data_IF_048567939871
#
_entry.id   IF_048567939871
#
_cell.length_a   1.000
_cell.length_b   1.000
_cell.length_c   1.000
_cell.angle_alpha   90.00
_cell.angle_beta   90.00
_cell.angle_gamma   90.00
#
_symmetry.space_group_name_H-M   'P 1'
#
loop_
_entity.id
_entity.type
_entity.pdbx_description
1 polymer ?
#
# COMPACT_ATOMS: atom_id res chain seq x y z
N UNK A 1 -7.31 7.39 -7.67
CA UNK A 1 -5.90 6.68 -8.24
C UNK A 1 -5.32 7.30 -8.94
N UNK A 2 -4.49 7.49 -9.58
CA UNK A 2 -3.69 7.59 -10.79
C UNK A 2 -3.26 6.06 -11.94
N UNK A 3 -2.79 5.21 -10.53
CA UNK A 3 -3.13 4.09 -11.66
C UNK A 3 -4.38 3.30 -11.89
N UNK A 4 -5.51 3.44 -11.33
CA UNK A 4 -6.86 2.98 -11.63
C UNK A 4 -7.06 3.88 -13.02
N UNK A 5 -6.62 4.93 -13.17
CA UNK A 5 -6.69 5.43 -14.62
C UNK A 5 -5.73 5.40 -15.79
N UNK A 6 -4.76 4.86 -15.56
CA UNK A 6 -3.70 4.64 -16.19
C UNK A 6 -4.41 3.45 -16.91
N UNK A 7 -4.84 2.16 -15.70
CA UNK A 7 -4.78 1.07 -15.94
C UNK A 7 -6.41 1.09 -17.16
N UNK A 8 -7.62 1.97 -16.83
CA UNK A 8 -8.40 2.05 -17.49
C UNK A 8 -8.10 2.18 -19.31
N UNK A 9 -6.83 3.45 -18.96
CA UNK A 9 -6.39 4.11 -20.37
C UNK A 9 -5.91 3.04 -21.12
N UNK A 10 -4.90 2.34 -20.31
CA UNK A 10 -4.55 1.34 -21.15
C UNK A 10 -5.56 -0.02 -22.20
N UNK A 11 -6.55 -0.16 -21.01
CA UNK A 11 -7.66 -1.37 -21.83
C UNK A 11 -8.49 -0.79 -22.56
N UNK A 12 -8.43 0.36 -22.69
CA UNK A 12 -9.66 1.37 -23.95
C UNK A 12 -8.81 1.17 -24.79
N UNK A 13 -7.51 1.15 -24.93
CA UNK A 13 -6.52 1.16 -26.06
C UNK A 13 -6.10 -0.15 -26.77
N UNK A 14 -6.16 -1.22 -25.70
CA UNK A 14 -6.10 -2.56 -26.15
C UNK A 14 -4.82 -2.90 -25.68
N UNK A 15 -4.06 -2.08 -24.81
CA UNK A 15 -2.77 -2.35 -24.64
C UNK A 15 -2.67 -2.86 -23.20
N UNK A 16 -2.70 -4.05 -23.55
CA UNK A 16 -2.28 -4.53 -21.56
C UNK A 16 -1.22 -4.43 -21.08
N UNK A 17 -0.08 -3.67 -21.65
CA UNK A 17 1.10 -3.94 -21.29
C UNK A 17 1.27 -2.84 -20.19
N UNK A 18 0.47 -1.55 -20.42
CA UNK A 18 0.12 0.29 -19.43
C UNK A 18 -0.42 -0.92 -17.62
N UNK A 19 -1.41 -1.36 -18.56
CA UNK A 19 -2.00 -1.98 -17.30
C UNK A 19 -0.91 -2.76 -16.54
N UNK A 20 -0.42 -3.46 -16.85
CA UNK A 20 0.11 -4.79 -16.46
C UNK A 20 0.79 -4.20 -15.26
N UNK A 21 2.10 -3.43 -16.17
CA UNK A 21 3.53 -2.44 -15.66
C UNK A 21 2.60 -1.76 -14.48
N UNK A 22 1.57 -0.77 -14.98
CA UNK A 22 1.29 0.20 -13.99
C UNK A 22 0.29 -0.50 -12.45
N UNK A 23 0.26 -1.86 -12.78
CA UNK A 23 -0.29 -2.69 -11.09
C UNK A 23 0.67 -3.22 -10.42
N UNK A 24 1.80 -3.95 -11.10
CA UNK A 24 2.98 -4.38 -10.93
C UNK A 24 3.58 -3.33 -9.89
N UNK A 25 3.81 -2.50 -10.70
CA UNK A 25 4.73 -1.27 -10.22
C UNK A 25 3.70 -0.92 -8.68
N UNK A 26 3.01 -0.24 -8.97
CA UNK A 26 1.83 -0.01 -7.59
C UNK A 26 1.48 -1.18 -6.18
N UNK A 27 1.68 -2.62 -6.87
CA UNK A 27 1.78 -3.13 -5.73
C UNK A 27 2.94 -3.78 -4.99
N UNK A 28 4.23 -3.84 -5.99
CA UNK A 28 5.04 -3.61 -5.20
C UNK A 28 5.85 -2.49 -4.65
N UNK A 29 6.39 -1.85 -5.50
CA UNK A 29 6.94 -0.17 -5.20
C UNK A 29 6.27 0.61 -4.16
N UNK A 30 4.89 0.51 -4.25
CA UNK A 30 4.43 1.32 -3.25
C UNK A 30 3.36 0.97 -2.28
N UNK A 31 2.42 0.08 -2.32
CA UNK A 31 1.76 -0.83 -1.45
C UNK A 31 3.19 -1.70 -0.72
N UNK A 32 3.17 -3.15 -1.00
CA UNK A 32 3.98 -3.82 -0.58
C UNK A 32 5.25 -3.37 0.31
N UNK A 33 5.86 -3.29 -0.23
CA UNK A 33 7.25 -2.31 0.36
C UNK A 33 7.21 -0.94 1.14
N UNK A 34 6.27 -0.68 1.28
CA UNK A 34 5.89 0.89 2.22
C UNK A 34 4.21 0.64 2.92
N UNK A 35 3.10 0.44 2.11
CA UNK A 35 2.36 0.63 3.02
C UNK A 35 1.74 -0.66 3.82
N UNK A 36 2.38 -1.47 3.29
CA UNK A 36 2.04 -2.97 4.38
C UNK A 36 3.13 -2.80 5.22
N UNK A 37 3.54 -2.89 4.92
CA UNK A 37 5.09 -2.10 6.50
C UNK A 37 4.64 -1.15 7.13
N UNK A 38 4.48 0.26 7.33
CA UNK A 38 3.74 0.88 7.64
C UNK A 38 2.67 0.90 8.60
N UNK A 39 2.17 0.27 8.22
CA UNK A 39 0.32 -0.26 8.32
C UNK A 39 0.47 -1.76 9.35
N UNK A 40 1.91 -2.57 9.56
CA UNK A 40 1.60 -3.63 10.11
C UNK A 40 1.51 -3.82 11.68
N UNK A 41 2.02 -2.84 13.03
CA UNK A 41 2.19 -2.90 13.69
C UNK A 41 0.38 -2.35 14.51
N UNK A 42 0.23 -1.29 13.47
CA UNK A 42 -1.82 -1.01 13.68
C UNK A 42 -2.64 -1.71 13.18
N UNK A 43 -2.26 -2.91 12.07
CA UNK A 43 -2.99 -3.63 11.82
C UNK A 43 -2.84 -4.94 12.93
N UNK A 44 -1.74 -5.28 13.35
CA UNK A 44 -2.21 -6.14 15.19
C UNK A 44 -2.09 -5.52 15.90
N UNK A 45 -2.85 -4.29 16.07
CA UNK A 45 -3.42 -3.59 16.96
C UNK A 45 -2.25 -3.14 17.99
N UNK A 46 -0.75 -2.94 17.85
CA UNK A 46 0.26 -2.83 19.00
C UNK A 46 0.81 -1.52 18.90
N UNK A 47 0.07 -0.52 19.90
CA UNK A 47 0.34 0.60 20.34
C UNK A 47 -1.09 1.27 19.71
N UNK A 48 -1.67 0.46 19.09
CA UNK A 48 -2.98 1.52 18.19
C UNK A 48 -4.32 0.86 18.77
N UNK A 49 -4.97 1.94 18.89
CA UNK A 49 -6.52 1.50 19.58
C UNK A 49 -7.36 0.33 17.95
N UNK A 50 -8.41 -0.15 18.78
CA UNK A 50 -9.35 -0.99 17.78
C UNK A 50 -9.71 -0.15 16.78
N UNK A 51 -10.04 0.94 16.55
CA UNK A 51 -10.66 2.16 15.64
C UNK A 51 -9.72 2.54 15.16
N UNK A 52 -8.37 2.61 15.27
CA UNK A 52 -6.80 2.55 14.09
C UNK A 52 -6.90 0.89 13.12
N UNK A 53 -6.50 -0.10 14.05
CA UNK A 53 -6.55 -1.16 13.74
C UNK A 53 -7.73 -1.44 12.35
N UNK A 54 -8.89 -1.28 12.88
CA UNK A 54 -10.47 -1.67 12.14
C UNK A 54 -9.91 -0.77 10.94
N UNK A 55 -9.70 0.81 10.75
CA UNK A 55 -9.35 1.74 9.86
C UNK A 55 -7.92 0.83 9.15
N UNK A 56 -6.83 0.31 9.65
CA UNK A 56 -5.99 0.00 8.95
C UNK A 56 -6.18 -1.24 7.50
N UNK A 57 -7.42 -2.79 8.85
CA UNK A 57 -7.90 -3.32 7.78
C UNK A 57 -8.75 -3.34 6.62
N UNK A 58 -9.61 -2.34 6.90
CA UNK A 58 -10.48 -1.78 6.06
C UNK A 58 -9.84 -1.00 5.04
N UNK A 59 -9.05 -0.46 4.40
CA UNK A 59 -7.76 0.12 3.98
C UNK A 59 -6.94 -0.74 2.90
N UNK A 60 -6.39 -1.89 3.94
CA UNK A 60 -5.77 -3.00 3.30
C UNK A 60 -6.62 -4.00 2.07
N UNK A 61 -8.18 -4.32 2.65
CA UNK A 61 -9.23 -4.91 1.71
C UNK A 61 -9.54 -3.42 0.79
N UNK A 62 -9.87 -2.35 0.84
CA UNK A 62 -10.33 -1.74 -0.29
C UNK A 62 -8.79 -1.67 -1.50
N UNK A 63 -7.49 -1.50 -0.82
CA UNK A 63 -6.08 -1.52 -2.01
C UNK A 63 -6.74 -3.10 -2.55
N UNK A 64 -6.08 -4.32 -1.45
CA UNK A 64 -6.17 -5.18 -2.31
C UNK A 64 -7.42 -5.91 -3.63
N UNK A 65 -8.98 -5.58 -2.94
CA UNK A 65 -9.96 -5.29 -4.07
C UNK A 65 -9.57 -4.89 -4.96
N UNK A 66 -9.44 -3.49 -5.03
CA UNK A 66 -8.84 -2.64 -6.06
C UNK A 66 -7.69 -3.14 -6.68
N UNK A 67 -6.77 -3.66 -6.85
CA UNK A 67 -5.30 -4.38 -7.23
C UNK A 67 -6.25 -5.75 -8.20
N UNK A 68 -7.33 -6.72 -7.29
CA UNK A 68 -7.87 -7.51 -7.99
C UNK A 68 -8.13 -7.04 -8.94
N UNK A 69 -9.29 -6.47 -8.86
CA UNK A 69 -10.28 -5.77 -10.28
C UNK A 69 -9.45 -5.11 -11.70
N UNK A 70 -8.38 -4.57 -10.83
CA UNK A 70 -7.36 -4.36 -12.18
C UNK A 70 -6.85 -5.10 -12.82
N UNK A 71 -6.41 -6.03 -11.92
CA UNK A 71 -5.44 -7.30 -12.68
C UNK A 71 -6.46 -8.13 -13.28
N UNK A 72 -8.04 -8.48 -13.24
CA UNK A 72 -8.14 -9.61 -13.10
C UNK A 72 -8.89 -9.58 -14.83
N UNK A 73 -8.63 -9.34 -15.73
CA UNK A 73 -8.26 -9.12 -17.33
C UNK A 73 -7.22 -9.86 -17.57
N UNK A 74 -5.67 -9.56 -17.02
CA UNK A 74 -4.74 -9.99 -16.88
C UNK A 74 -4.77 -11.52 -16.34
N UNK A 75 -4.41 -11.80 -15.07
CA UNK A 75 -4.64 -13.06 -14.67
C UNK A 75 -5.96 -13.59 -14.07
N UNK A 76 -6.73 -13.87 -14.79
CA UNK A 76 -8.08 -14.36 -14.68
C UNK A 76 -8.27 -15.44 -13.50
N UNK A 77 -7.35 -16.41 -13.60
CA UNK A 77 -7.60 -17.31 -12.51
C UNK A 77 -6.87 -17.09 -10.64
N UNK A 78 -6.35 -16.89 -10.49
CA UNK A 78 -5.86 -16.48 -9.62
C UNK A 78 -6.50 -15.00 -8.72
N UNK A 79 -6.62 -14.21 -9.53
CA UNK A 79 -7.91 -13.37 -8.90
C UNK A 79 -9.16 -13.48 -8.46
N UNK A 80 -9.69 -14.45 -9.48
CA UNK A 80 -10.65 -14.62 -8.74
C UNK A 80 -10.54 -16.04 -7.65
N UNK A 81 -9.89 -16.57 -7.85
CA UNK A 81 -9.07 -17.20 -6.61
C UNK A 81 -9.16 -16.49 -4.96
N UNK A 82 -8.57 -15.65 -5.28
CA UNK A 82 -8.69 -14.82 -3.84
C UNK A 82 -9.58 -13.81 -3.83
N UNK A 83 -10.34 -13.50 -5.01
CA UNK A 83 -11.48 -13.03 -4.67
C UNK A 83 -12.60 -13.59 -4.42
N UNK A 84 -12.69 -15.07 -4.46
CA UNK A 84 -13.95 -15.94 -4.12
C UNK A 84 -13.76 -16.27 -2.79
N UNK A 85 -12.14 -16.20 -2.10
CA UNK A 85 -11.78 -16.66 -1.07
C UNK A 85 -12.10 -15.22 0.30
N UNK A 86 -11.74 -14.29 -0.25
CA UNK A 86 -12.18 -13.26 0.84
C UNK A 86 -13.40 -12.36 0.78
N UNK A 87 -14.21 -12.36 -0.46
CA UNK A 87 -15.01 -11.14 -1.09
C UNK A 87 -16.39 -11.57 -1.22
N UNK A 88 -16.15 -12.29 -1.82
CA UNK A 88 -17.41 -13.40 -2.59
C UNK A 88 -17.90 -14.69 -3.31
N UNK A 89 -18.69 -14.85 -2.65
CA UNK A 89 -18.86 -16.81 -3.65
C UNK A 89 -18.91 -16.38 -5.20
N UNK A 90 -18.98 -15.37 -5.85
CA UNK A 90 -19.78 -14.84 -7.22
C UNK A 90 -18.00 -14.63 -7.90
N UNK A 91 -18.18 -14.94 -8.70
CA UNK A 91 -16.77 -14.67 -9.74
C UNK A 91 -16.16 -13.50 -9.56
N UNK A 92 -15.00 -12.68 -9.58
CA UNK A 92 -14.36 -11.12 -9.69
C UNK A 92 -15.24 -10.62 -10.76
N UNK A 93 -14.99 -11.66 -12.26
CA UNK A 93 -15.37 -10.96 -13.65
C UNK A 93 -16.99 -10.50 -13.79
N UNK A 94 -17.72 -10.98 -12.92
CA UNK A 94 -19.15 -9.95 -12.96
C UNK A 94 -18.93 -8.80 -12.10
N UNK A 95 -17.94 -8.51 -11.52
CA UNK A 95 -17.94 -7.20 -10.84
C UNK A 95 -17.42 -5.88 -11.70
N UNK A 96 -17.72 -4.77 -11.66
CA UNK A 96 -17.41 -3.50 -12.30
C UNK A 96 -16.07 -3.47 -12.07
N UNK A 97 -15.23 -2.83 -13.30
CA UNK A 97 -13.92 -2.28 -13.12
C UNK A 97 -13.97 -0.94 -11.84
N UNK A 98 -13.08 -0.68 -11.24
CA UNK A 98 -12.74 -0.03 -10.06
C UNK A 98 -12.77 1.29 -10.78
N UNK A 99 -13.69 2.33 -10.28
CA UNK A 99 -13.26 3.55 -10.51
C UNK A 99 -12.87 4.75 -9.46
N UNK A 100 -12.27 5.71 -9.83
CA UNK A 100 -10.94 6.80 -9.43
C UNK A 100 -11.67 7.84 -8.27
N UNK A 101 -12.45 6.95 -7.75
CA UNK A 101 -13.21 8.36 -6.93
C UNK A 101 -12.95 7.64 -4.83
N UNK A 102 -11.49 8.13 -5.07
CA UNK A 102 -10.50 8.18 -3.56
C UNK A 102 -10.31 9.73 -3.43
N UNK A 103 -10.06 10.16 -1.69
CA UNK A 103 -9.90 11.63 -1.68
C UNK A 103 -8.28 11.05 -1.95
N UNK A 104 -7.23 12.80 -2.45
CA UNK A 104 -6.01 13.29 -3.08
C UNK A 104 -5.52 13.59 -1.75
N UNK A 105 -6.02 14.32 -0.48
CA UNK A 105 -5.47 14.93 0.07
C UNK A 105 -4.42 14.52 0.73
N UNK A 106 -4.15 13.33 0.98
CA UNK A 106 -2.58 12.54 1.66
C UNK A 106 -1.84 12.10 0.63
N UNK A 107 -2.24 12.28 -0.95
CA UNK A 107 -1.56 11.54 -2.23
C UNK A 107 -0.16 12.53 -2.20
N UNK A 108 0.32 13.90 -1.57
CA UNK A 108 1.09 14.58 -1.92
C UNK A 108 2.00 13.95 -1.00
N UNK A 109 2.13 13.42 -0.66
CA UNK A 109 3.01 12.94 0.95
C UNK A 109 3.56 11.41 0.58
N UNK A 110 3.19 10.92 -0.80
CA UNK A 110 3.48 9.49 -0.86
C UNK A 110 5.52 9.69 -0.95
N UNK A 111 5.45 10.19 -2.06
CA UNK A 111 6.83 10.10 -2.63
C UNK A 111 7.79 10.56 -1.42
N UNK A 112 7.36 11.76 -0.21
CA UNK A 112 8.31 11.70 0.68
C UNK A 112 8.29 10.89 1.78
N UNK A 113 7.00 9.87 1.88
CA UNK A 113 6.96 8.73 2.76
C UNK A 113 8.10 7.35 2.65
N UNK A 114 8.03 7.57 1.10
CA UNK A 114 9.12 6.29 0.08
C UNK A 114 10.22 6.95 0.19
N UNK A 115 10.47 7.80 0.18
CA UNK A 115 12.07 8.84 0.32
C UNK A 115 12.75 8.45 1.87
N UNK A 116 11.66 8.93 2.71
CA UNK A 116 11.98 8.73 4.58
C UNK A 116 12.34 7.09 4.72
N UNK A 117 11.39 6.39 4.19
CA UNK A 117 11.36 4.98 4.56
C UNK A 117 13.03 4.18 3.75
N UNK A 118 12.72 4.11 2.52
CA UNK A 118 14.15 4.09 2.13
C UNK A 118 15.67 4.78 2.48
N UNK A 119 15.37 5.74 3.26
CA UNK A 119 16.38 6.13 3.79
C UNK A 119 16.64 5.99 5.17
N UNK A 120 15.94 5.55 6.04
CA UNK A 120 15.93 4.62 7.27
C UNK A 120 16.49 3.24 6.88
N UNK A 121 16.01 2.60 5.77
CA UNK A 121 16.49 1.37 5.88
C UNK A 121 17.75 0.78 5.26
N UNK A 122 18.31 2.47 4.17
CA UNK A 122 19.55 2.36 3.82
C UNK A 122 20.71 2.51 4.94
N UNK A 123 20.29 3.99 5.69
CA UNK A 123 20.98 4.14 6.89
C UNK A 123 21.37 2.94 8.04
N UNK A 124 20.22 1.84 8.02
CA UNK A 124 20.28 0.77 9.02
C UNK A 124 21.07 -0.50 8.85
N UNK A 125 21.17 -0.38 7.34
CA UNK A 125 21.78 -1.46 6.28
C UNK A 125 23.32 -0.94 6.13
N UNK A 126 23.57 0.16 6.15
CA UNK A 126 24.66 0.71 6.42
C UNK A 126 25.42 0.46 7.61
N UNK A 127 24.53 0.29 8.75
CA UNK A 127 25.29 0.21 10.22
C UNK A 127 25.26 -1.30 10.79
N UNK A 128 25.12 -2.43 9.51
CA UNK A 128 25.11 -3.32 9.48
C UNK A 128 24.04 -3.88 10.63
N UNK A 129 23.14 -2.91 10.98
CA UNK A 129 21.39 -3.41 11.84
C UNK A 129 20.69 -3.52 10.88
N UNK A 130 19.81 -4.81 12.29
CA UNK A 130 18.50 -5.26 11.63
C UNK A 130 17.95 -4.60 11.19
N UNK A 131 16.33 -4.62 10.63
CA UNK A 131 15.01 -3.60 10.27
C UNK A 131 14.15 -3.52 11.21
N UNK A 132 14.74 -4.23 12.40
CA UNK A 132 13.63 -4.40 14.06
C UNK A 132 14.54 -3.61 14.62
N UNK A 133 15.47 -3.03 14.56
CA UNK A 133 16.52 -2.31 15.56
C UNK A 133 16.37 -1.37 15.88
N UNK A 134 16.16 -0.68 17.17
CA UNK A 134 15.88 0.33 16.98
C UNK A 134 16.53 1.24 16.71
N UNK A 135 16.41 2.72 16.09
CA UNK A 135 17.20 3.75 15.73
C UNK A 135 16.36 5.07 16.02
N UNK A 136 17.51 5.92 16.39
CA UNK A 136 17.32 7.40 16.98
C UNK A 136 18.10 8.33 15.14
N UNK A 137 16.54 8.92 14.75
CA UNK A 137 16.25 9.55 13.54
C UNK A 137 15.45 10.66 13.85
N UNK A 138 15.03 11.72 13.10
CA UNK A 138 14.33 12.81 13.35
C UNK A 138 13.24 12.59 12.18
N UNK A 139 11.81 12.65 12.48
CA UNK A 139 11.13 12.60 11.36
C UNK A 139 10.93 14.22 11.07
N UNK A 140 10.58 14.06 9.36
CA UNK A 140 10.74 15.26 9.34
C UNK A 140 9.51 16.41 9.44
N UNK A 141 9.28 17.31 9.60
CA UNK A 141 7.98 17.75 10.08
C UNK A 141 6.66 17.93 9.10
N UNK A 142 6.82 17.83 7.91
CA UNK A 142 5.82 17.35 6.92
C UNK A 142 5.42 15.89 7.12
N UNK A 143 5.97 15.15 7.52
CA UNK A 143 5.39 13.69 7.60
C UNK A 143 5.07 13.39 9.44
N UNK A 144 5.18 14.34 10.46
CA UNK A 144 4.74 14.21 11.73
C UNK A 144 3.02 13.83 11.21
N UNK A 145 2.02 13.97 10.44
CA UNK A 145 1.06 13.46 10.77
C UNK A 145 1.21 11.90 10.44
N UNK A 146 2.02 11.21 9.83
CA UNK A 146 2.37 9.74 9.87
C UNK A 146 3.02 9.17 11.01
N UNK A 147 3.43 10.07 12.14
CA UNK A 147 4.73 9.60 13.07
C UNK A 147 4.32 8.31 13.89
N UNK A 148 3.01 8.02 14.12
CA UNK A 148 2.74 6.83 14.97
C UNK A 148 3.17 5.92 14.07
N UNK A 149 2.58 5.63 13.05
CA UNK A 149 3.14 4.69 11.64
C UNK A 149 4.42 4.98 11.37
N UNK A 150 4.98 5.59 11.50
CA UNK A 150 6.59 5.54 10.94
C UNK A 150 7.70 5.47 11.92
N UNK A 151 7.40 5.39 13.73
CA UNK A 151 7.85 5.44 14.65
C UNK A 151 7.48 3.55 15.18
N UNK A 152 6.64 3.07 14.96
CA UNK A 152 6.50 1.98 14.91
C UNK A 152 6.87 0.88 13.68
N UNK A 153 6.89 1.28 12.95
CA UNK A 153 7.51 0.36 11.60
C UNK A 153 8.94 0.33 12.14
N UNK A 154 10.06 1.66 11.90
CA UNK A 154 10.94 1.58 12.30
C UNK A 154 11.81 1.76 13.98
N UNK A 155 10.82 0.97 14.43
CA UNK A 155 11.67 1.33 16.04
C UNK A 155 12.10 2.38 16.53
N UNK A 156 11.72 3.67 15.71
CA UNK A 156 12.69 5.29 16.22
C UNK A 156 12.49 5.47 17.42
N UNK A 157 13.20 5.32 18.44
CA UNK A 157 13.42 5.87 19.39
C UNK A 157 13.88 7.34 19.30
N UNK A 158 13.03 8.26 19.22
CA UNK A 158 13.63 9.96 19.14
C UNK A 158 13.19 10.45 20.83
N UNK A 159 13.69 11.22 21.43
CA UNK A 159 13.61 12.15 22.40
C UNK A 159 12.37 13.09 22.11
#
# INVERSE_FOLDING_TARGET
SSTVRRCLEGYKEFNFFIPAVAVRNFTWRIFADHYIEMSKQRAYGRGFSESEQRAAWFTLHQVLKTILLMLAPISPFVTDYIWRKLYSKKSIHTEKFPKPKWDRRYTKYTKEIIEFNSTVWKIKKERGMSLKEPIEIEIPRKLRIFQKDLKAMHNIISS
#
